data_IF_862956047683
#
_entry.id   IF_862956047683
#
_cell.length_a   1.000
_cell.length_b   1.000
_cell.length_c   1.000
_cell.angle_alpha   90.00
_cell.angle_beta   90.00
_cell.angle_gamma   90.00
#
_symmetry.space_group_name_H-M   'P 1'
#
loop_
_entity.id
_entity.type
_entity.pdbx_description
1 polymer ?
#
# COMPACT_ATOMS: atom_id res chain seq x y z
N UNK A 1 25.68 -44.84 16.15
CA UNK A 1 24.10 -44.50 16.62
C UNK A 1 23.62 -43.78 15.33
N UNK A 2 22.28 -43.52 15.12
CA UNK A 2 22.18 -43.05 13.52
C UNK A 2 21.93 -41.59 13.84
N UNK A 3 22.16 -40.47 13.19
CA UNK A 3 22.35 -39.18 12.95
C UNK A 3 20.71 -38.75 12.35
N UNK A 4 20.08 -38.08 13.28
CA UNK A 4 18.76 -37.36 13.07
C UNK A 4 19.27 -35.83 12.63
N UNK A 5 18.79 -36.21 11.26
CA UNK A 5 18.99 -34.69 10.60
C UNK A 5 17.59 -33.85 11.30
N UNK A 6 18.38 -32.32 12.02
CA UNK A 6 17.67 -31.16 12.37
C UNK A 6 17.19 -30.15 10.75
N UNK A 7 16.06 -30.92 10.53
CA UNK A 7 15.31 -29.77 9.29
C UNK A 7 14.79 -28.89 10.07
N UNK A 8 15.62 -27.84 10.32
CA UNK A 8 15.39 -26.98 10.92
C UNK A 8 15.70 -25.51 9.73
N UNK A 9 15.58 -25.57 8.62
CA UNK A 9 15.47 -24.06 7.66
C UNK A 9 14.73 -23.25 8.18
N UNK A 10 14.95 -22.22 9.25
CA UNK A 10 14.34 -21.03 9.13
C UNK A 10 14.07 -20.66 7.67
N UNK A 11 13.59 -20.61 6.84
CA UNK A 11 13.45 -19.52 5.58
C UNK A 11 12.73 -18.46 5.68
N UNK A 12 13.73 -17.67 6.23
CA UNK A 12 13.55 -16.51 5.82
C UNK A 12 13.08 -16.24 4.51
N UNK A 13 12.28 -15.66 4.23
CA UNK A 13 11.79 -15.12 2.61
C UNK A 13 12.74 -13.75 2.30
N UNK A 14 14.13 -13.72 2.13
CA UNK A 14 15.20 -13.46 0.38
C UNK A 14 14.10 -12.74 -0.33
N UNK A 15 13.45 -11.97 -0.31
CA UNK A 15 12.70 -10.90 -1.84
C UNK A 15 14.26 -10.94 -1.90
N UNK A 16 14.59 -11.14 -3.12
CA UNK A 16 15.82 -10.50 -4.05
C UNK A 16 14.67 -9.67 -4.86
N UNK A 17 14.71 -8.00 -4.77
CA UNK A 17 14.00 -7.16 -5.39
C UNK A 17 14.90 -7.45 -6.03
N UNK A 18 14.36 -8.05 -7.92
CA UNK A 18 14.88 -7.66 -8.63
C UNK A 18 14.33 -6.71 -9.32
N UNK A 19 14.80 -5.34 -9.69
CA UNK A 19 14.50 -4.46 -9.95
C UNK A 19 15.19 -4.45 -11.26
N UNK A 20 14.45 -3.87 -12.80
CA UNK A 20 14.34 -4.43 -14.02
C UNK A 20 15.27 -3.20 -14.61
N UNK A 21 16.08 -3.05 -15.26
CA UNK A 21 17.20 -2.22 -15.92
C UNK A 21 16.45 -0.89 -16.47
N UNK A 22 14.99 -1.18 -17.24
CA UNK A 22 14.14 -0.65 -17.89
C UNK A 22 13.61 0.71 -16.63
N UNK A 23 13.12 0.05 -15.12
CA UNK A 23 12.76 0.95 -14.37
C UNK A 23 13.71 1.44 -14.05
N UNK A 24 14.69 1.16 -13.88
CA UNK A 24 16.01 2.07 -13.55
C UNK A 24 16.89 3.31 -14.32
N UNK A 25 16.27 2.92 -15.82
CA UNK A 25 16.93 4.13 -16.98
C UNK A 25 15.36 4.82 -16.93
N UNK A 26 13.92 4.59 -16.36
CA UNK A 26 12.85 5.31 -16.39
C UNK A 26 13.08 6.58 -15.25
N UNK A 27 13.95 6.23 -13.93
CA UNK A 27 14.17 7.16 -12.94
C UNK A 27 15.36 8.49 -13.35
N UNK A 28 14.77 9.97 -13.50
CA UNK A 28 15.64 10.98 -13.44
C UNK A 28 17.01 10.64 -12.63
N UNK A 29 18.69 10.62 -12.81
CA UNK A 29 19.42 10.47 -12.40
C UNK A 29 19.67 10.88 -10.40
N UNK A 30 18.89 11.90 -10.43
CA UNK A 30 18.80 12.71 -9.09
C UNK A 30 17.88 11.34 -8.52
N UNK A 31 17.01 10.94 -8.49
CA UNK A 31 15.99 10.21 -7.65
C UNK A 31 16.44 8.75 -7.62
N UNK A 32 17.31 8.17 -8.36
CA UNK A 32 18.14 7.05 -8.42
C UNK A 32 19.26 7.06 -7.25
N UNK A 33 19.99 8.45 -7.27
CA UNK A 33 21.00 8.64 -5.86
C UNK A 33 20.26 8.93 -4.52
N UNK A 34 19.43 9.50 -4.70
CA UNK A 34 18.47 9.24 -3.49
C UNK A 34 17.95 7.99 -2.97
N UNK A 35 17.27 7.04 -3.66
CA UNK A 35 16.95 5.80 -3.92
C UNK A 35 18.22 4.82 -3.68
N UNK A 36 19.41 5.02 -3.96
CA UNK A 36 20.28 4.23 -3.79
C UNK A 36 21.09 5.01 -2.04
N UNK A 37 21.07 5.92 -1.69
CA UNK A 37 21.34 6.30 -0.45
C UNK A 37 20.07 6.19 0.69
N UNK A 38 19.20 6.59 0.47
CA UNK A 38 18.22 5.53 0.97
C UNK A 38 18.45 4.05 1.70
N UNK A 39 18.59 2.97 0.37
CA UNK A 39 18.63 1.92 0.47
C UNK A 39 20.44 1.53 0.94
N UNK A 40 20.95 2.20 1.42
CA UNK A 40 22.22 2.26 2.09
C UNK A 40 22.47 2.17 3.57
N UNK A 41 21.38 3.58 3.37
CA UNK A 41 20.80 3.91 5.33
C UNK A 41 19.66 2.55 6.15
N UNK A 42 19.01 2.50 4.84
CA UNK A 42 18.53 1.16 5.22
C UNK A 42 18.96 -0.12 5.53
N UNK A 43 19.85 -0.46 4.88
CA UNK A 43 21.05 -1.57 4.79
C UNK A 43 22.17 -1.35 5.83
N UNK A 44 22.34 0.02 6.53
CA UNK A 44 23.12 0.09 7.65
C UNK A 44 22.57 0.04 8.71
N UNK A 45 20.93 0.29 9.19
CA UNK A 45 20.08 0.16 10.12
C UNK A 45 19.77 -1.51 10.48
N UNK A 46 19.67 -1.97 9.23
CA UNK A 46 19.17 -3.60 9.68
C UNK A 46 20.78 -4.12 9.86
N UNK A 47 21.81 -3.88 9.36
CA UNK A 47 22.88 -4.40 9.56
C UNK A 47 23.13 -4.37 11.17
N UNK A 48 22.97 -2.89 12.18
CA UNK A 48 23.78 -2.77 13.54
C UNK A 48 22.30 -3.46 14.40
N UNK A 49 20.81 -3.25 13.59
CA UNK A 49 19.82 -4.48 14.33
C UNK A 49 20.17 -5.39 14.66
N UNK A 50 20.86 -6.35 13.54
CA UNK A 50 20.89 -7.45 13.60
C UNK A 50 22.59 -7.81 13.98
N UNK A 51 23.34 -6.94 14.28
CA UNK A 51 24.85 -7.50 15.54
C UNK A 51 24.10 -6.98 16.65
N UNK A 52 22.85 -6.40 17.10
CA UNK A 52 22.74 -5.96 18.83
C UNK A 52 21.57 -7.68 18.88
N UNK A 53 20.73 -7.73 17.97
CA UNK A 53 19.85 -9.20 18.54
C UNK A 53 21.10 -10.42 18.42
N UNK A 54 22.16 -10.21 17.81
CA UNK A 54 22.93 -11.66 17.89
C UNK A 54 23.93 -11.06 19.13
N UNK A 55 24.03 -9.88 19.80
CA UNK A 55 24.47 -10.08 20.93
C UNK A 55 23.97 -10.31 22.09
N UNK A 56 22.72 -10.18 21.89
CA UNK A 56 21.13 -10.27 22.87
C UNK A 56 20.67 -12.23 22.69
N UNK A 57 21.11 -12.88 21.88
CA UNK A 57 20.93 -13.66 21.68
C UNK A 57 21.90 -14.51 21.95
N UNK A 58 23.12 -14.23 22.08
CA UNK A 58 24.48 -14.64 22.70
C UNK A 58 24.40 -14.78 24.25
N UNK A 59 24.06 -13.39 24.84
CA UNK A 59 23.77 -13.00 26.53
C UNK A 59 22.98 -13.98 26.80
N UNK A 60 21.22 -14.21 26.42
CA UNK A 60 20.63 -15.24 26.72
C UNK A 60 20.57 -16.91 26.96
N UNK A 61 21.69 -17.60 26.07
CA UNK A 61 22.21 -18.71 25.61
C UNK A 61 23.52 -18.48 26.88
N UNK A 62 23.90 -17.55 27.40
CA UNK A 62 25.11 -17.46 28.42
C UNK A 62 24.40 -17.50 29.59
N UNK A 63 22.99 -16.83 29.82
CA UNK A 63 22.25 -16.83 31.15
C UNK A 63 22.17 -18.51 31.41
N UNK A 64 21.24 -18.97 30.26
CA UNK A 64 20.52 -20.34 30.20
C UNK A 64 21.78 -20.86 30.79
N UNK A 65 22.68 -21.32 30.28
CA UNK A 65 24.11 -22.50 30.79
C UNK A 65 24.23 -22.02 32.20
N UNK A 66 24.23 -21.19 32.53
CA UNK A 66 24.47 -20.57 33.98
C UNK A 66 23.56 -20.96 34.85
N UNK A 67 22.53 -21.06 34.42
CA UNK A 67 20.86 -21.28 35.26
C UNK A 67 21.19 -22.77 35.31
N UNK A 68 21.11 -23.42 34.02
CA UNK A 68 21.02 -25.10 33.44
C UNK A 68 22.35 -24.98 34.88
N UNK A 69 23.43 -24.63 35.07
CA UNK A 69 24.61 -25.12 36.00
C UNK A 69 23.77 -25.15 37.28
N UNK A 70 23.35 -23.66 37.75
CA UNK A 70 22.77 -23.26 39.11
C UNK A 70 21.68 -25.15 39.56
N UNK A 71 21.22 -25.03 38.52
CA UNK A 71 20.01 -26.25 38.78
C UNK A 71 20.34 -27.53 39.18
N UNK A 72 21.69 -27.82 38.38
CA UNK A 72 22.41 -28.96 38.19
C UNK A 72 23.07 -29.18 40.16
N UNK A 73 23.67 -27.94 39.98
CA UNK A 73 24.26 -27.83 41.63
C UNK A 73 23.36 -27.88 42.95
N UNK A 74 22.05 -27.27 42.82
CA UNK A 74 21.48 -27.44 43.31
C UNK A 74 20.69 -28.89 43.47
N UNK A 75 20.59 -29.42 42.18
CA UNK A 75 19.99 -30.94 42.84
C UNK A 75 21.39 -32.00 43.39
N UNK A 76 22.79 -31.91 43.00
CA UNK A 76 23.76 -32.34 43.92
C UNK A 76 23.63 -32.23 45.51
N UNK A 77 23.37 -30.70 45.47
CA UNK A 77 23.19 -30.09 46.90
C UNK A 77 22.25 -31.26 47.75
N UNK A 78 20.82 -31.11 47.12
CA UNK A 78 19.86 -31.61 47.90
C UNK A 78 19.91 -33.14 47.67
N UNK A 79 20.64 -33.71 47.34
CA UNK A 79 20.67 -34.74 47.12
C UNK A 79 22.13 -35.21 47.73
N UNK A 80 23.15 -34.81 48.37
CA UNK A 80 23.98 -34.74 49.01
C UNK A 80 23.25 -34.49 50.26
N UNK A 81 22.87 -33.34 50.81
CA UNK A 81 21.95 -33.51 52.40
C UNK A 81 21.16 -34.53 52.30
N UNK A 82 19.97 -35.09 51.28
CA UNK A 82 19.05 -36.23 51.48
C UNK A 82 19.81 -37.39 51.78
N UNK A 83 20.53 -37.70 51.42
CA UNK A 83 22.12 -39.00 51.45
C UNK A 83 22.96 -38.65 52.24
N UNK A 84 23.80 -37.94 52.72
CA UNK A 84 24.58 -37.54 53.87
C UNK A 84 24.13 -37.97 55.27
N UNK A 85 24.50 -38.81 55.34
CA UNK A 85 24.11 -39.73 57.02
C UNK A 85 23.31 -41.09 57.04
N UNK A 86 22.82 -41.47 55.64
CA UNK A 86 22.00 -42.32 55.16
C UNK A 86 22.54 -43.49 54.75
N UNK A 87 23.16 -44.87 55.87
CA UNK A 87 23.94 -45.90 55.53
C UNK A 87 23.14 -46.85 54.69
N UNK A 88 23.67 -47.49 53.61
CA UNK A 88 23.46 -47.94 52.35
C UNK A 88 21.82 -49.00 52.05
N UNK A 89 21.37 -49.01 53.62
CA UNK A 89 20.30 -49.76 53.03
C UNK A 89 18.71 -48.77 53.11
N UNK A 90 17.58 -49.08 52.39
CA UNK A 90 16.06 -48.97 52.44
C UNK A 90 15.72 -48.75 53.62
N UNK A 91 15.41 -49.76 54.64
CA UNK A 91 14.98 -50.18 55.58
C UNK A 91 15.03 -48.33 56.37
N UNK A 92 15.79 -47.81 56.45
CA UNK A 92 15.83 -46.71 57.49
C UNK A 92 16.10 -45.57 57.13
N UNK A 93 15.86 -44.80 55.70
CA UNK A 93 14.93 -44.21 55.66
C UNK A 93 13.70 -44.15 55.38
N UNK A 94 12.84 -45.25 55.55
CA UNK A 94 11.18 -45.10 56.17
C UNK A 94 10.77 -44.87 57.01
N UNK A 95 11.94 -45.26 57.96
CA UNK A 95 11.86 -44.76 59.33
C UNK A 95 12.07 -43.87 60.23
N UNK A 96 11.93 -43.09 59.07
CA UNK A 96 12.43 -41.61 59.88
C UNK A 96 11.05 -40.47 59.30
N UNK A 97 10.50 -41.19 58.53
CA UNK A 97 9.17 -40.49 58.17
C UNK A 97 8.16 -41.10 58.88
N UNK A 98 7.43 -40.32 59.79
CA UNK A 98 6.44 -40.46 60.42
C UNK A 98 5.28 -41.51 59.83
N UNK A 99 5.08 -42.13 60.06
CA UNK A 99 3.86 -43.32 59.02
C UNK A 99 2.64 -42.90 58.60
N UNK A 100 2.25 -41.89 59.43
CA UNK A 100 0.95 -40.82 58.56
C UNK A 100 1.14 -40.61 57.83
N UNK A 101 2.72 -39.57 57.46
CA UNK A 101 3.16 -39.23 56.08
C UNK A 101 3.73 -39.72 55.20
N UNK A 102 3.80 -40.55 55.73
CA UNK A 102 4.70 -41.95 54.30
C UNK A 102 3.32 -42.29 53.86
N UNK A 103 2.42 -42.48 54.51
CA UNK A 103 1.37 -43.46 53.67
C UNK A 103 0.36 -42.31 52.78
N UNK A 104 0.72 -40.99 53.55
CA UNK A 104 0.32 -40.05 52.61
C UNK A 104 0.62 -39.58 51.23
N UNK A 105 1.76 -39.66 51.47
CA UNK A 105 3.05 -39.64 50.38
C UNK A 105 2.86 -40.63 49.19
N UNK A 106 2.82 -41.78 49.95
CA UNK A 106 2.50 -42.70 48.64
C UNK A 106 0.49 -42.81 48.21
N UNK A 107 -0.14 -42.70 48.63
CA UNK A 107 -1.78 -42.53 48.37
C UNK A 107 -1.13 -41.26 47.14
N UNK A 108 -0.64 -40.15 47.41
CA UNK A 108 -0.60 -38.86 46.42
C UNK A 108 0.52 -39.29 45.32
N UNK A 109 1.57 -40.21 45.74
CA UNK A 109 2.14 -40.38 44.65
C UNK A 109 1.19 -41.54 43.18
N UNK A 110 0.23 -42.33 43.99
CA UNK A 110 -0.79 -43.62 43.49
C UNK A 110 -1.75 -42.55 42.85
N UNK A 111 -1.83 -41.38 43.41
CA UNK A 111 -3.35 -41.03 42.68
C UNK A 111 -2.51 -39.80 41.62
N UNK A 112 -1.19 -39.18 41.73
CA UNK A 112 -0.71 -38.94 40.45
C UNK A 112 -0.37 -39.86 39.52
N UNK A 113 0.29 -40.67 39.86
CA UNK A 113 0.49 -41.88 38.60
C UNK A 113 -0.95 -42.18 38.00
N UNK A 114 -2.31 -42.31 38.69
CA UNK A 114 -3.74 -42.72 38.41
C UNK A 114 -4.18 -41.69 37.19
N UNK A 115 -3.93 -40.19 37.64
CA UNK A 115 -3.89 -39.22 36.93
C UNK A 115 -3.27 -38.67 35.50
N UNK A 116 -2.10 -38.77 35.87
CA UNK A 116 -1.41 -39.17 34.42
C UNK A 116 -1.24 -40.28 33.52
N UNK A 117 -1.87 -41.16 34.31
CA UNK A 117 -2.19 -42.52 32.96
C UNK A 117 -4.08 -41.48 32.60
N UNK A 118 -5.09 -41.41 33.25
CA UNK A 118 -5.73 -40.72 32.53
C UNK A 118 -5.72 -39.43 31.83
N UNK A 119 -4.91 -38.98 32.15
CA UNK A 119 -4.40 -37.76 31.12
C UNK A 119 -3.95 -37.89 29.70
N UNK A 120 -3.47 -39.38 29.61
CA UNK A 120 -2.71 -39.97 28.64
C UNK A 120 -3.61 -40.43 27.73
N UNK A 121 -4.77 -41.41 28.57
CA UNK A 121 -5.78 -41.87 27.65
C UNK A 121 -6.64 -40.76 27.02
N UNK A 122 -6.80 -39.76 27.61
CA UNK A 122 -7.88 -38.33 27.43
C UNK A 122 -7.19 -37.98 26.00
N UNK A 123 -5.71 -37.45 26.58
CA UNK A 123 -4.91 -37.17 25.20
C UNK A 123 -5.06 -38.45 23.58
N UNK A 124 -5.40 -39.53 23.74
CA UNK A 124 -4.99 -40.18 22.66
C UNK A 124 -6.84 -40.29 22.57
N UNK A 125 -7.63 -40.37 22.96
CA UNK A 125 -8.65 -40.17 22.65
C UNK A 125 -9.12 -38.89 21.80
N UNK A 126 -8.79 -37.80 22.15
CA UNK A 126 -8.74 -36.36 21.38
C UNK A 126 -8.21 -36.23 20.40
N UNK A 127 -6.68 -37.13 20.39
CA UNK A 127 -5.81 -37.53 18.96
C UNK A 127 -6.95 -38.40 17.96
N UNK A 128 -7.39 -39.79 18.49
CA UNK A 128 -8.25 -40.18 17.68
C UNK A 128 -9.43 -39.67 16.77
N UNK A 129 -10.31 -38.54 17.83
CA UNK A 129 -11.15 -38.07 17.07
C UNK A 129 -10.79 -36.51 16.30
N UNK A 130 -9.85 -35.89 16.38
CA UNK A 130 -8.84 -35.27 15.67
C UNK A 130 -8.80 -36.09 14.41
N UNK A 131 -7.89 -36.91 14.54
CA UNK A 131 -7.38 -37.67 13.07
C UNK A 131 -9.02 -38.48 12.17
N UNK A 132 -9.76 -38.25 13.04
CA UNK A 132 -10.97 -38.75 12.20
C UNK A 132 -11.44 -38.16 10.93
N UNK A 133 -11.84 -38.77 10.26
CA UNK A 133 -12.76 -38.22 8.54
C UNK A 133 -13.27 -37.21 8.41
N UNK A 134 -14.09 -37.46 9.62
CA UNK A 134 -15.28 -35.93 9.38
C UNK A 134 -14.82 -34.78 10.07
N UNK A 135 -13.91 -35.49 11.12
CA UNK A 135 -13.14 -33.85 11.68
C UNK A 135 -12.18 -33.31 10.73
N UNK A 136 -11.56 -34.06 10.01
CA UNK A 136 -10.70 -33.35 9.08
C UNK A 136 -11.11 -32.60 7.97
N UNK A 137 -12.93 -33.05 7.42
CA UNK A 137 -13.19 -32.70 6.13
C UNK A 137 -14.09 -31.21 6.76
N UNK A 138 -14.51 -31.53 8.37
CA UNK A 138 -14.86 -30.09 8.82
C UNK A 138 -13.73 -29.00 8.68
N UNK A 139 -12.98 -29.20 9.40
CA UNK A 139 -11.56 -28.45 8.98
C UNK A 139 -11.31 -27.52 7.51
N UNK A 140 -11.36 -28.75 6.65
CA UNK A 140 -10.85 -27.82 5.51
C UNK A 140 -12.57 -27.17 4.89
N UNK A 141 -13.61 -27.67 5.64
CA UNK A 141 -14.74 -26.50 5.10
C UNK A 141 -14.95 -25.55 5.76
N UNK A 142 -14.07 -25.17 6.91
CA UNK A 142 -14.03 -23.70 7.82
C UNK A 142 -13.01 -23.07 7.38
N UNK A 143 -11.73 -23.94 6.79
CA UNK A 143 -10.69 -22.74 5.69
C UNK A 143 -11.38 -22.59 4.61
N UNK A 144 -11.78 -23.13 4.27
CA UNK A 144 -12.64 -22.64 2.93
C UNK A 144 -13.54 -21.57 3.20
N UNK A 145 -14.46 -21.37 3.77
CA UNK A 145 -15.47 -20.41 4.18
C UNK A 145 -14.63 -19.64 4.87
N UNK A 146 -13.56 -19.42 5.66
CA UNK A 146 -12.86 -18.43 6.46
C UNK A 146 -11.97 -17.96 5.07
N UNK A 147 -11.27 -18.41 4.26
CA UNK A 147 -10.98 -17.88 3.12
C UNK A 147 -11.85 -17.27 1.72
N UNK A 148 -13.35 -17.77 1.85
CA UNK A 148 -14.01 -16.80 1.15
C UNK A 148 -14.54 -15.98 1.68
N UNK A 149 -15.15 -15.91 3.19
CA UNK A 149 -15.21 -14.72 3.77
C UNK A 149 -14.37 -13.22 3.69
N UNK A 150 -13.07 -13.82 3.42
CA UNK A 150 -11.66 -12.98 3.30
C UNK A 150 -12.08 -11.93 2.24
N UNK A 151 -12.11 -12.81 1.01
CA UNK A 151 -12.54 -12.46 -0.15
C UNK A 151 -13.64 -11.34 -0.57
N UNK A 152 -14.37 -11.80 0.44
CA UNK A 152 -15.91 -11.46 0.54
C UNK A 152 -16.08 -9.95 0.58
N UNK A 153 -14.96 -9.36 1.99
CA UNK A 153 -14.92 -8.42 2.88
C UNK A 153 -13.73 -7.45 1.81
N UNK A 154 -12.80 -8.15 0.81
CA UNK A 154 -12.17 -7.40 0.24
C UNK A 154 -13.05 -6.73 -1.26
N UNK A 155 -13.73 -7.72 -1.37
CA UNK A 155 -14.55 -7.47 -2.63
C UNK A 155 -15.73 -6.43 -2.30
N UNK A 156 -16.04 -5.84 -0.66
CA UNK A 156 -16.82 -4.81 -0.54
C UNK A 156 -15.66 -3.75 -0.72
N UNK A 157 -14.40 -4.26 0.05
CA UNK A 157 -13.83 -2.73 -0.09
C UNK A 157 -13.35 -1.98 -1.18
N UNK A 158 -13.37 -2.99 -2.17
CA UNK A 158 -13.24 -2.58 -3.48
C UNK A 158 -14.65 -1.78 -4.43
N UNK A 159 -15.33 -2.39 -4.04
CA UNK A 159 -16.79 -1.93 -4.05
C UNK A 159 -17.15 -0.38 -3.51
N UNK A 160 -16.53 0.13 -2.41
CA UNK A 160 -16.85 1.34 -2.02
C UNK A 160 -15.90 2.31 -2.45
N UNK A 161 -14.73 1.37 -2.74
CA UNK A 161 -13.77 2.38 -3.52
C UNK A 161 -13.94 2.59 -5.17
N UNK A 162 -14.53 1.73 -5.58
CA UNK A 162 -15.38 2.20 -7.14
C UNK A 162 -16.01 3.41 -7.13
N UNK A 163 -17.59 3.17 -6.41
CA UNK A 163 -18.20 3.99 -5.86
C UNK A 163 -17.66 5.47 -5.99
N UNK A 164 -16.60 5.01 -4.79
CA UNK A 164 -16.05 6.81 -4.19
C UNK A 164 -15.14 7.52 -6.18
N UNK A 165 -14.70 6.63 -6.49
CA UNK A 165 -14.11 6.76 -8.09
C UNK A 165 -15.11 7.27 -9.20
N UNK A 166 -16.15 6.84 -9.23
CA UNK A 166 -17.40 6.67 -9.77
C UNK A 166 -17.84 8.45 -9.57
N UNK A 167 -18.02 8.57 -8.32
CA UNK A 167 -18.59 9.75 -8.04
C UNK A 167 -17.52 10.73 -8.06
N UNK A 168 -16.20 10.72 -7.76
CA UNK A 168 -15.17 11.82 -8.20
C UNK A 168 -15.26 11.95 -10.28
N UNK A 169 -15.53 10.93 -10.74
CA UNK A 169 -15.97 11.25 -12.04
C UNK A 169 -16.61 12.04 -12.93
N UNK A 170 -18.09 11.26 -11.95
CA UNK A 170 -19.04 12.31 -12.14
C UNK A 170 -18.83 13.79 -11.86
N UNK A 171 -18.50 14.36 -11.02
CA UNK A 171 -18.07 15.52 -10.47
C UNK A 171 -17.11 15.92 -11.07
N UNK A 172 -15.71 15.65 -11.97
CA UNK A 172 -15.03 16.19 -12.96
C UNK A 172 -15.85 16.51 -14.38
N UNK A 173 -16.43 15.52 -14.51
CA UNK A 173 -16.88 15.54 -16.20
C UNK A 173 -18.10 16.87 -15.41
N UNK A 174 -18.80 16.96 -14.48
CA UNK A 174 -19.86 18.05 -14.10
C UNK A 174 -19.21 19.67 -14.51
N UNK A 175 -17.83 19.69 -13.41
CA UNK A 175 -16.48 20.46 -13.97
C UNK A 175 -16.46 21.03 -15.43
N UNK A 176 -16.13 19.83 -15.83
CA UNK A 176 -15.79 20.07 -17.27
C UNK A 176 -16.94 20.42 -18.60
N UNK A 177 -18.08 19.74 -17.80
CA UNK A 177 -19.20 21.02 -18.67
C UNK A 177 -19.02 22.19 -18.62
N UNK A 178 -19.15 22.50 -17.09
CA UNK A 178 -19.35 23.64 -16.97
C UNK A 178 -18.62 24.96 -17.63
N UNK A 179 -16.84 24.41 -17.72
CA UNK A 179 -15.95 25.27 -17.95
C UNK A 179 -16.49 25.20 -19.47
N UNK A 180 -17.32 24.23 -20.11
CA UNK A 180 -16.88 24.02 -21.90
C UNK A 180 -18.07 25.31 -22.03
N UNK A 181 -18.89 25.13 -20.87
CA UNK A 181 -20.40 26.70 -21.03
C UNK A 181 -19.67 27.87 -21.01
N UNK A 182 -19.13 27.86 -20.05
CA UNK A 182 -18.63 29.03 -19.87
C UNK A 182 -17.31 29.67 -21.23
N UNK A 183 -17.22 28.85 -21.57
CA UNK A 183 -16.06 29.08 -22.60
C UNK A 183 -16.90 29.43 -24.14
N UNK A 184 -17.88 28.74 -24.13
CA UNK A 184 -18.66 29.11 -25.30
C UNK A 184 -19.92 30.51 -25.03
N UNK A 185 -19.92 30.65 -23.99
CA UNK A 185 -21.03 32.13 -23.07
C UNK A 185 -19.77 33.17 -23.71
N UNK A 186 -18.16 33.07 -23.22
CA UNK A 186 -17.21 34.03 -23.60
C UNK A 186 -17.19 34.25 -24.94
N UNK A 187 -16.73 33.18 -25.49
CA UNK A 187 -17.02 33.66 -27.30
C UNK A 187 -18.34 34.72 -27.67
N UNK A 188 -19.25 34.02 -27.46
CA UNK A 188 -20.38 34.60 -27.35
C UNK A 188 -19.80 36.12 -27.54
N UNK A 189 -19.91 36.32 -25.71
CA UNK A 189 -19.97 38.04 -25.31
C UNK A 189 -18.31 38.38 -26.09
N UNK A 190 -17.47 37.85 -26.62
CA UNK A 190 -16.36 38.65 -27.52
C UNK A 190 -16.80 38.73 -29.30
N UNK A 191 -18.02 38.22 -29.41
CA UNK A 191 -18.59 38.41 -30.84
C UNK A 191 -19.16 39.88 -30.76
N UNK A 192 -20.32 39.52 -29.71
CA UNK A 192 -20.89 40.97 -29.54
C UNK A 192 -20.01 42.09 -29.19
N UNK A 193 -19.31 41.93 -28.55
CA UNK A 193 -18.28 43.11 -28.66
C UNK A 193 -17.22 43.80 -29.86
N UNK A 194 -17.13 42.58 -30.63
CA UNK A 194 -16.11 42.75 -31.93
C UNK A 194 -17.60 43.36 -32.78
N UNK A 195 -18.95 42.71 -32.63
CA UNK A 195 -19.64 43.36 -33.70
C UNK A 195 -19.92 45.24 -33.14
N UNK A 196 -19.63 45.39 -31.82
CA UNK A 196 -20.03 46.78 -31.64
C UNK A 196 -19.08 47.84 -31.87
N UNK A 197 -17.88 47.15 -31.89
CA UNK A 197 -16.09 48.08 -31.90
C UNK A 197 -16.45 48.41 -33.78
N UNK A 198 -16.42 47.23 -34.73
CA UNK A 198 -17.38 47.37 -35.90
C UNK A 198 -18.24 48.41 -36.16
N UNK A 199 -19.51 48.71 -35.41
CA UNK A 199 -20.39 49.94 -35.46
C UNK A 199 -19.85 50.90 -35.05
N UNK A 200 -18.86 51.00 -33.86
CA UNK A 200 -18.23 52.23 -33.68
C UNK A 200 -17.46 53.06 -34.20
N UNK A 201 -16.32 51.64 -34.95
CA UNK A 201 -15.29 52.49 -36.15
C UNK A 201 -16.00 52.50 -37.38
N UNK A 202 -17.39 52.32 -37.33
CA UNK A 202 -17.93 52.72 -38.47
C UNK A 202 -18.09 54.18 -38.30
N UNK A 203 -18.96 54.71 -37.17
CA UNK A 203 -19.57 55.74 -36.67
C UNK A 203 -18.29 56.94 -36.51
N UNK A 204 -17.45 56.28 -36.02
CA UNK A 204 -15.98 57.36 -35.85
C UNK A 204 -15.73 57.95 -37.72
N UNK A 205 -15.65 56.94 -38.37
CA UNK A 205 -15.08 56.89 -39.70
C UNK A 205 -16.29 57.66 -40.59
N UNK A 206 -17.56 58.12 -40.18
CA UNK A 206 -18.67 59.00 -40.50
C UNK A 206 -18.31 60.05 -40.18
N UNK A 207 -18.18 60.29 -38.49
CA UNK A 207 -17.96 61.74 -37.97
C UNK A 207 -16.66 62.12 -38.59
N UNK A 208 -15.47 61.53 -38.80
CA UNK A 208 -14.46 62.27 -39.24
C UNK A 208 -14.33 62.65 -40.44
N UNK A 209 -15.27 61.97 -41.01
CA UNK A 209 -15.64 62.60 -42.83
C UNK A 209 -16.22 63.76 -42.75
N UNK A 210 -18.27 63.77 -41.87
CA UNK A 210 -18.38 64.67 -41.65
C UNK A 210 -17.42 66.28 -41.34
N UNK A 211 -16.27 65.80 -40.50
CA UNK A 211 -15.75 67.03 -39.73
C UNK A 211 -14.63 67.52 -41.18
N UNK A 212 -14.55 66.67 -42.08
CA UNK A 212 -13.35 66.72 -42.66
C UNK A 212 -14.23 67.37 -43.77
N UNK A 213 -15.36 67.46 -44.40
CA UNK A 213 -16.38 67.61 -45.02
C UNK A 213 -17.11 69.54 -44.60
N UNK A 214 -17.29 69.34 -43.20
CA UNK A 214 -17.51 71.15 -42.43
C UNK A 214 -15.70 71.69 -42.55
N UNK A 215 -14.92 71.57 -42.42
CA UNK A 215 -13.71 72.08 -42.79
C UNK A 215 -13.33 72.68 -44.13
N UNK A 216 -13.66 71.24 -44.74
CA UNK A 216 -13.84 72.03 -46.33
C UNK A 216 -14.79 73.00 -47.20
N UNK A 217 -15.70 72.97 -46.30
CA UNK A 217 -17.22 73.78 -46.28
C UNK A 217 -17.09 75.42 -45.75
N UNK A 218 -16.06 75.78 -45.23
CA UNK A 218 -15.45 76.90 -44.66
C UNK A 218 -14.37 77.07 -46.10
N UNK A 219 -14.90 78.45 -46.91
CA UNK A 219 -14.50 78.78 -48.33
C UNK A 219 -12.95 79.79 -47.51
N UNK A 220 -12.21 78.87 -47.11
CA UNK A 220 -10.99 79.87 -47.17
C UNK A 220 -9.79 78.94 -48.90
N UNK A 221 -9.96 79.46 -49.54
CA UNK A 221 -9.30 79.36 -50.95
C UNK A 221 -7.97 79.37 -50.40
N UNK A 222 -6.97 78.16 -50.51
CA UNK A 222 -5.68 77.94 -50.61
C UNK A 222 -5.32 76.39 -51.42
N UNK A 223 -4.94 76.67 -52.46
CA UNK A 223 -4.51 75.42 -53.65
C UNK A 223 -3.45 74.59 -52.75
N UNK A 224 -3.84 73.35 -53.32
CA UNK A 224 -2.81 72.25 -53.21
C UNK A 224 -1.49 72.35 -53.23
N UNK A 225 -0.97 71.59 -52.60
CA UNK A 225 0.68 70.96 -52.85
C UNK A 225 1.50 70.43 -51.12
N UNK A 226 2.11 69.26 -51.82
CA UNK A 226 3.21 68.48 -50.98
C UNK A 226 2.88 67.14 -50.05
N UNK A 227 3.08 66.31 -50.70
CA UNK A 227 2.77 64.94 -50.37
C UNK A 227 4.35 65.14 -49.25
N UNK A 228 4.27 64.77 -47.86
CA UNK A 228 5.03 64.73 -47.22
C UNK A 228 5.19 63.20 -46.75
N UNK A 229 5.76 62.34 -47.56
CA UNK A 229 6.49 60.92 -47.37
C UNK A 229 6.92 61.05 -45.81
N UNK A 230 6.09 60.14 -44.68
CA UNK A 230 6.98 60.27 -43.85
C UNK A 230 7.14 58.80 -43.55
N UNK A 231 8.39 58.87 -44.16
CA UNK A 231 9.20 57.21 -43.39
C UNK A 231 9.07 56.90 -42.19
N UNK A 232 8.75 55.99 -41.82
CA UNK A 232 8.45 55.42 -40.49
C UNK A 232 9.00 54.23 -40.47
N UNK A 233 9.73 53.65 -39.78
CA UNK A 233 10.72 52.55 -39.93
C UNK A 233 9.64 51.65 -38.69
N UNK A 234 8.83 50.84 -39.14
CA UNK A 234 8.41 50.37 -38.10
C UNK A 234 9.50 48.14 -38.57
N UNK A 235 10.48 48.50 -37.41
CA UNK A 235 10.70 47.06 -37.71
C UNK A 235 9.59 46.24 -37.21
N UNK A 236 9.46 44.82 -37.98
CA UNK A 236 8.26 43.79 -37.95
C UNK A 236 9.65 43.16 -37.89
N UNK A 237 9.85 41.90 -36.11
CA UNK A 237 9.73 40.73 -35.85
C UNK A 237 9.13 40.00 -36.27
N UNK A 238 9.64 39.26 -37.35
CA UNK A 238 8.98 38.09 -37.90
C UNK A 238 8.61 37.03 -37.55
N UNK A 239 7.74 36.54 -36.33
CA UNK A 239 7.08 35.41 -35.76
C UNK A 239 6.74 34.84 -36.56
N UNK A 240 7.49 33.77 -37.53
CA UNK A 240 6.88 32.58 -38.30
C UNK A 240 6.37 31.43 -37.81
N UNK A 241 5.28 31.15 -37.29
CA UNK A 241 4.52 30.24 -37.17
C UNK A 241 3.37 29.90 -36.89
N UNK A 242 2.81 29.88 -38.53
CA UNK A 242 1.11 29.16 -38.70
C UNK A 242 1.66 27.40 -39.20
N UNK A 243 1.28 27.28 -37.97
CA UNK A 243 0.58 26.06 -38.85
C UNK A 243 -0.77 25.57 -38.28
N UNK A 244 -1.39 25.44 -39.47
CA UNK A 244 -3.13 25.15 -39.42
C UNK A 244 -2.79 23.74 -38.86
N UNK A 245 -3.36 23.49 -37.94
CA UNK A 245 -3.64 22.20 -37.91
C UNK A 245 -5.57 21.81 -37.97
N UNK A 246 -6.31 21.44 -39.06
CA UNK A 246 -7.60 21.28 -38.87
C UNK A 246 -8.29 19.74 -37.81
N UNK A 247 -9.10 20.24 -36.99
CA UNK A 247 -9.76 19.31 -36.33
C UNK A 247 -10.22 18.15 -37.29
N UNK A 248 -9.87 17.14 -37.42
CA UNK A 248 -10.69 15.95 -38.29
C UNK A 248 -11.25 15.27 -37.13
N UNK A 249 -12.94 15.34 -37.31
CA UNK A 249 -14.10 14.80 -36.93
C UNK A 249 -15.08 14.01 -37.93
N UNK A 250 -14.37 12.53 -37.58
CA UNK A 250 -15.20 11.69 -37.45
C UNK A 250 -15.61 10.89 -36.12
N UNK A 251 -16.83 11.18 -35.47
CA UNK A 251 -18.11 10.25 -36.06
C UNK A 251 -17.78 8.79 -35.66
N UNK A 252 -18.72 8.89 -33.81
CA UNK A 252 -18.51 7.54 -33.42
C UNK A 252 -19.98 6.82 -33.91
N UNK A 253 -19.61 5.80 -34.97
CA UNK A 253 -20.79 4.81 -35.04
C UNK A 253 -21.26 4.49 -33.67
N UNK A 254 -22.30 4.58 -33.16
CA UNK A 254 -23.96 3.64 -32.69
C UNK A 254 -23.04 1.99 -32.36
N UNK A 255 -22.91 0.96 -32.39
CA UNK A 255 -23.17 0.12 -31.83
C UNK A 255 -23.91 -0.74 -30.94
N UNK A 256 -25.05 -1.33 -31.24
CA UNK A 256 -26.10 -1.31 -29.78
C UNK A 256 -25.51 -2.31 -29.10
N UNK A 257 -26.18 -1.86 -27.29
CA UNK A 257 -26.17 -2.71 -26.53
C UNK A 257 -27.52 -3.91 -26.99
N UNK A 258 -27.08 -5.22 -26.98
CA UNK A 258 -27.86 -6.05 -26.65
C UNK A 258 -27.65 -6.85 -25.36
N UNK A 259 -28.17 -6.70 -24.58
CA UNK A 259 -28.66 -7.16 -23.14
C UNK A 259 -29.40 -8.74 -23.76
N UNK A 260 -28.88 -9.73 -23.13
CA UNK A 260 -29.69 -11.04 -22.92
C UNK A 260 -29.08 -11.27 -21.98
N UNK A 261 -29.58 -11.33 -20.73
CA UNK A 261 -30.26 -12.05 -19.66
C UNK A 261 -31.26 -13.47 -19.98
N UNK A 262 -30.47 -14.73 -19.57
CA UNK A 262 -31.01 -15.56 -18.58
C UNK A 262 -32.01 -16.62 -19.94
N UNK A 263 -31.57 -18.24 -20.09
CA UNK A 263 -31.71 -19.31 -19.16
C UNK A 263 -30.92 -20.43 -18.62
N UNK A 264 -30.91 -20.97 -18.07
CA UNK A 264 -30.69 -22.12 -17.47
C UNK A 264 -30.93 -23.00 -17.96
N UNK A 265 -30.73 -24.31 -18.23
CA UNK A 265 -30.84 -25.62 -18.58
C UNK A 265 -29.26 -26.33 -18.00
#
# INVERSE_FOLDING_TARGET
MKDTKDDGSSVIPRKIIKLSREELEAEESGALVEKVLSLTDQLSQVTELAKTLKRRETQNRLQYLQKDKEVKDLIKERNDAYYSGVTTGSAQRDQLLDPFFYEAFIAMKEKIASKDKEIATLKETVKALESGKDAKILYQFLESKNAAMRKLREYEKNARKIGHLENRLALAHAALRAIRKEKKEHAHEITERDEKIAELEKELFHLRNDVTEEAVSEPTELEPDEEVKAEVEVEVEADANHKEQKPVIEEEEDDDVVVLDDVGA
#
